data_IF_546922098251
#
_entry.id   IF_546922098251
#
_cell.length_a   1.000
_cell.length_b   1.000
_cell.length_c   1.000
_cell.angle_alpha   90.00
_cell.angle_beta   90.00
_cell.angle_gamma   90.00
#
_symmetry.space_group_name_H-M   'P 1'
#
loop_
_entity.id
_entity.type
_entity.pdbx_description
1 polymer ?
#
# COMPACT_ATOMS: atom_id res chain seq x y z
N UNK A 1 -9.79 3.15 -2.77
CA UNK A 1 -7.66 3.04 -2.56
C UNK A 1 -7.28 4.10 -2.72
N UNK A 2 -5.99 4.44 -1.48
CA UNK A 2 -5.55 5.46 -0.72
C UNK A 2 -4.38 4.82 -1.13
N UNK A 3 -3.10 5.31 -2.14
CA UNK A 3 -2.23 4.90 -2.25
C UNK A 3 -0.95 6.44 -3.00
N UNK A 4 -0.02 6.79 -2.37
CA UNK A 4 0.53 7.53 -2.39
C UNK A 4 2.02 7.76 -2.81
N UNK A 5 3.10 7.79 -3.46
CA UNK A 5 4.23 7.63 -3.80
C UNK A 5 5.02 9.34 -3.89
N UNK A 6 6.00 9.34 -2.96
CA UNK A 6 6.79 10.03 -3.06
C UNK A 6 8.59 9.74 -2.94
N UNK A 7 8.77 10.57 -4.60
CA UNK A 7 10.05 9.99 -4.80
C UNK A 7 10.95 11.45 -4.78
N UNK A 8 12.51 11.08 -4.42
CA UNK A 8 13.01 12.09 -4.35
C UNK A 8 14.50 11.24 -4.05
N UNK A 9 15.54 11.40 -4.94
CA UNK A 9 16.63 10.73 -5.61
C UNK A 9 16.52 9.24 -5.44
N UNK A 10 17.56 8.73 -4.68
CA UNK A 10 17.13 7.32 -4.50
C UNK A 10 16.12 6.43 -3.22
N UNK A 11 15.64 7.45 -2.98
CA UNK A 11 14.59 7.24 -2.25
C UNK A 11 12.93 7.49 -3.04
N UNK A 12 12.22 6.24 -2.19
CA UNK A 12 10.84 6.25 -2.28
C UNK A 12 9.89 6.48 -1.02
N UNK A 13 9.58 6.84 -0.46
CA UNK A 13 8.18 6.64 0.95
C UNK A 13 6.72 6.69 0.28
N UNK A 14 6.26 5.53 0.83
CA UNK A 14 5.09 5.51 0.23
C UNK A 14 3.88 5.80 1.58
N UNK A 15 3.00 6.38 1.15
CA UNK A 15 1.77 6.96 2.21
C UNK A 15 0.67 5.96 1.69
N UNK A 16 -0.31 5.21 2.66
CA UNK A 16 -0.74 4.32 2.12
C UNK A 16 -0.85 2.55 1.56
N UNK A 17 -1.81 2.07 1.50
CA UNK A 17 -1.42 0.93 1.32
C UNK A 17 -2.77 0.47 1.13
N UNK A 18 -4.03 0.94 0.62
CA UNK A 18 -5.16 0.87 0.72
C UNK A 18 -5.84 -0.22 0.08
N UNK A 19 -6.88 -1.03 0.16
CA UNK A 19 -7.61 -1.80 -1.00
C UNK A 19 -8.94 -0.77 -1.56
N UNK A 20 -9.53 -1.45 -2.20
CA UNK A 20 -11.28 -0.95 -2.64
C UNK A 20 -11.82 -2.11 -2.72
N UNK A 21 -12.94 -2.19 -2.42
CA UNK A 21 -14.51 -2.97 -2.50
C UNK A 21 -14.96 -2.99 -4.45
N UNK A 22 -15.01 -4.28 -4.94
CA UNK A 22 -15.26 -4.26 -6.47
C UNK A 22 -16.68 -3.69 -6.47
N UNK A 23 -16.75 -3.28 -7.81
CA UNK A 23 -17.99 -2.34 -8.00
C UNK A 23 -18.84 -3.66 -8.86
N UNK A 24 -20.35 -3.33 -8.96
CA UNK A 24 -21.35 -4.47 -9.02
C UNK A 24 -20.87 -5.01 -10.63
N UNK A 25 -20.21 -4.72 -11.61
CA UNK A 25 -20.12 -5.55 -13.03
C UNK A 25 -18.82 -6.44 -12.57
N UNK A 26 -18.12 -6.39 -11.29
CA UNK A 26 -16.76 -7.26 -11.17
C UNK A 26 -17.06 -8.70 -10.18
N UNK A 27 -18.31 -9.26 -10.83
CA UNK A 27 -18.53 -10.62 -10.39
C UNK A 27 -17.55 -11.25 -9.92
N UNK A 28 -17.61 -12.09 -8.58
CA UNK A 28 -16.64 -12.48 -8.03
C UNK A 28 -15.27 -12.48 -7.93
N UNK A 29 -14.99 -10.83 -7.74
CA UNK A 29 -13.98 -10.11 -7.27
C UNK A 29 -14.30 -10.00 -5.41
N UNK A 30 -13.55 -10.52 -4.74
CA UNK A 30 -13.57 -9.86 -3.40
C UNK A 30 -13.10 -8.64 -2.92
N UNK A 31 -12.00 -8.10 -3.22
CA UNK A 31 -11.31 -7.18 -3.23
C UNK A 31 -10.45 -6.55 -4.70
N UNK A 32 -10.22 -5.44 -4.38
CA UNK A 32 -9.44 -4.52 -5.51
C UNK A 32 -8.13 -3.90 -5.17
N UNK A 33 -7.22 -4.25 -5.68
CA UNK A 33 -5.92 -3.70 -4.75
C UNK A 33 -4.84 -2.74 -5.75
N UNK A 34 -3.94 -1.97 -5.60
CA UNK A 34 -3.24 -1.39 -6.23
C UNK A 34 -1.83 -2.34 -7.08
N UNK A 35 -2.07 -1.80 -8.75
CA UNK A 35 -0.84 -1.96 -9.14
C UNK A 35 0.49 -1.48 -8.68
N UNK A 36 1.51 -2.64 -8.44
CA UNK A 36 2.94 -1.97 -7.43
C UNK A 36 3.88 -1.82 -8.58
N UNK A 37 3.45 -2.43 -9.84
CA UNK A 37 4.69 -2.27 -10.82
C UNK A 37 5.95 -1.55 -10.90
N UNK A 38 5.51 -0.13 -10.75
CA UNK A 38 6.57 1.03 -10.24
C UNK A 38 7.41 0.86 -9.34
N UNK A 39 7.01 0.46 -7.87
CA UNK A 39 7.76 0.14 -6.42
C UNK A 39 8.15 -1.14 -6.37
N UNK A 40 7.89 -2.06 -7.67
CA UNK A 40 9.03 -3.42 -7.58
C UNK A 40 10.17 -2.91 -8.39
N UNK A 41 9.88 -2.46 -9.43
CA UNK A 41 10.83 -1.91 -10.37
C UNK A 41 12.14 -0.76 -10.28
N UNK A 42 11.10 -0.19 -8.79
CA UNK A 42 12.61 0.73 -7.92
C UNK A 42 12.62 -0.16 -6.60
N UNK A 43 12.08 -1.07 -6.37
CA UNK A 43 12.35 -1.95 -4.72
C UNK A 43 13.62 -1.38 -3.45
N UNK A 44 14.95 -1.51 -4.53
CA UNK A 44 15.68 -0.80 -3.70
C UNK A 44 15.72 1.19 -3.30
N UNK A 45 14.66 1.65 -3.44
CA UNK A 45 14.87 3.22 -3.48
C UNK A 45 13.15 2.98 -2.24
N UNK A 46 12.53 2.31 -2.59
CA UNK A 46 11.67 1.96 -1.20
C UNK A 46 12.28 2.05 0.13
N UNK A 47 12.49 3.20 0.83
CA UNK A 47 12.34 3.02 2.77
C UNK A 47 11.39 3.04 3.78
N UNK A 48 10.15 2.80 3.10
CA UNK A 48 9.10 2.53 3.85
C UNK A 48 7.60 2.48 3.16
N UNK A 49 6.62 2.13 4.45
CA UNK A 49 5.39 2.56 4.49
C UNK A 49 5.26 3.90 5.53
N UNK A 50 4.15 4.51 5.44
CA UNK A 50 3.45 5.44 6.69
C UNK A 50 1.81 5.11 6.00
N UNK A 51 0.93 4.22 7.32
CA UNK A 51 -0.28 4.00 7.14
C UNK A 51 -0.78 5.99 7.87
N UNK A 52 -1.48 6.51 7.35
CA UNK A 52 -2.67 7.55 7.96
C UNK A 52 -3.39 6.93 9.06
N UNK A 53 -4.31 5.71 8.63
CA UNK A 53 -5.39 5.66 9.62
C UNK A 53 -5.53 4.30 9.59
N UNK A 54 -6.23 3.21 10.38
CA UNK A 54 -6.49 1.63 10.12
C UNK A 54 -7.71 1.67 9.62
N UNK A 55 -8.47 2.63 8.52
CA UNK A 55 -9.64 2.34 7.54
C UNK A 55 -8.81 1.04 6.64
N UNK A 56 -9.59 0.47 5.93
CA UNK A 56 -9.54 -0.91 5.04
C UNK A 56 -8.69 -0.10 3.60
N UNK A 57 -9.56 0.98 3.21
CA UNK A 57 -9.06 2.05 1.97
C UNK A 57 -7.64 2.73 2.31
N UNK A 58 -7.43 2.36 3.35
CA UNK A 58 -5.62 3.24 3.66
C UNK A 58 -4.80 1.94 4.25
N UNK A 59 -5.48 0.94 4.50
CA UNK A 59 -4.25 -0.46 5.19
C UNK A 59 -4.11 -2.02 4.57
N UNK A 60 -5.37 -2.28 3.57
CA UNK A 60 -5.78 -3.24 3.53
C UNK A 60 -5.24 -4.16 2.12
N UNK A 61 -4.56 -3.10 1.07
CA UNK A 61 -3.76 -3.82 0.64
C UNK A 61 -2.39 -4.23 0.79
N UNK A 62 -1.83 -3.84 2.09
CA UNK A 62 -1.09 -4.05 2.45
C UNK A 62 -0.16 -5.43 2.92
N UNK A 63 -0.83 -6.33 3.79
CA UNK A 63 -0.80 -7.77 3.15
C UNK A 63 -0.68 -8.33 2.75
N UNK A 64 -0.96 -7.99 1.02
CA UNK A 64 -0.42 -8.29 0.04
C UNK A 64 0.84 -7.71 -0.79
N UNK A 65 1.05 -6.37 -0.71
CA UNK A 65 2.13 -5.46 -0.69
C UNK A 65 3.27 -6.15 -0.51
N UNK A 66 3.35 -6.23 0.85
CA UNK A 66 4.41 -6.58 1.40
C UNK A 66 4.74 -7.96 1.38
N UNK A 67 4.37 -8.94 0.74
CA UNK A 67 4.35 -10.18 0.27
C UNK A 67 5.53 -10.15 -1.17
N UNK A 68 5.55 -9.11 -1.43
CA UNK A 68 6.51 -8.68 -2.99
C UNK A 68 7.41 -7.48 -2.57
N UNK A 69 7.11 -6.70 -1.88
CA UNK A 69 8.21 -5.75 -1.30
C UNK A 69 8.41 -5.27 0.03
N UNK A 70 9.64 -5.95 0.60
CA UNK A 70 9.66 -6.09 2.05
C UNK A 70 10.54 -4.46 2.46
N UNK A 71 9.59 -4.00 2.98
CA UNK A 71 9.86 -2.58 3.36
C UNK A 71 9.21 -2.32 5.05
N UNK A 72 9.45 -1.49 5.89
CA UNK A 72 9.29 -0.81 7.01
C UNK A 72 7.79 0.02 7.30
N UNK A 73 7.02 -0.58 8.05
CA UNK A 73 5.58 0.54 8.28
C UNK A 73 5.57 1.04 9.31
N UNK A 74 5.09 2.14 9.34
CA UNK A 74 4.75 2.96 10.27
C UNK A 74 3.61 3.51 10.06
N UNK A 75 3.16 3.76 11.38
CA UNK A 75 1.70 4.19 11.75
C UNK A 75 1.57 4.21 12.99
N UNK A 76 0.51 4.96 13.35
CA UNK A 76 -0.34 5.34 15.05
C UNK A 76 -0.18 3.86 15.60
N UNK A 77 -0.25 3.54 16.83
CA UNK A 77 -0.80 2.48 17.77
C UNK A 77 -1.90 2.03 17.47
N UNK A 78 -3.19 2.31 17.19
CA UNK A 78 -4.11 1.90 16.53
C UNK A 78 -4.47 1.32 15.35
N UNK A 79 -3.47 1.83 14.30
CA UNK A 79 -3.21 1.42 12.72
C UNK A 79 -2.37 0.13 13.04
N UNK A 80 -1.02 0.39 13.47
CA UNK A 80 0.10 -1.16 14.03
C UNK A 80 -0.37 -2.11 15.04
N UNK A 81 -1.52 -1.82 15.90
CA UNK A 81 -1.42 -2.69 17.14
C UNK A 81 -1.04 -2.73 18.29
#
# INVERSE_FOLDING_TARGET
MNMTAFEYDDSIIVVDCGMAFPSDDMLGIDLVIPDITYLKDNIEKVKGFVITHGHEDHIGALPYVLREIKAPVYGTKLTIG
#
